data_IF_644255030692
#
_entry.id   IF_644255030692
#
_cell.length_a   1.000
_cell.length_b   1.000
_cell.length_c   1.000
_cell.angle_alpha   90.00
_cell.angle_beta   90.00
_cell.angle_gamma   90.00
#
_symmetry.space_group_name_H-M   'P 1'
#
loop_
_entity.id
_entity.type
_entity.pdbx_description
1 polymer ?
#
# COMPACT_ATOMS: atom_id res chain seq x y z
N UNK A 1 -25.44 16.77 5.09
CA UNK A 1 -25.25 15.53 5.68
C UNK A 1 -24.22 14.27 5.31
N UNK A 2 -23.59 14.34 5.94
CA UNK A 2 -22.35 13.59 5.47
C UNK A 2 -23.02 12.20 4.62
N UNK A 3 -22.29 12.27 3.35
CA UNK A 3 -22.57 11.77 2.51
C UNK A 3 -22.31 10.30 2.48
N UNK A 4 -23.09 9.45 3.12
CA UNK A 4 -23.10 7.93 3.73
C UNK A 4 -22.45 6.61 2.40
N UNK A 5 -22.34 7.26 1.08
CA UNK A 5 -22.28 6.47 0.58
C UNK A 5 -20.44 6.47 -0.05
N UNK A 6 -19.50 7.64 0.36
CA UNK A 6 -18.40 7.95 0.40
C UNK A 6 -17.48 6.69 0.67
N UNK A 7 -16.45 6.44 0.87
CA UNK A 7 -15.61 5.29 0.37
C UNK A 7 -13.91 5.62 0.77
N UNK A 8 -13.27 5.46 1.38
CA UNK A 8 -11.72 5.06 1.34
C UNK A 8 -11.25 3.74 0.87
N UNK A 9 -10.48 3.70 -0.07
CA UNK A 9 -9.93 2.27 -0.59
C UNK A 9 -8.37 2.37 0.00
N UNK A 10 -8.17 1.32 1.07
CA UNK A 10 -6.72 0.89 1.14
C UNK A 10 -6.13 -0.25 0.62
N UNK A 11 -5.09 -0.26 -0.26
CA UNK A 11 -5.01 -1.83 -0.13
C UNK A 11 -3.47 -1.82 0.47
N UNK A 12 -3.09 -2.90 1.04
CA UNK A 12 -2.38 -3.81 1.90
C UNK A 12 -3.28 -3.28 3.19
N UNK A 13 -4.33 -3.18 3.83
CA UNK A 13 -5.21 -2.80 5.13
C UNK A 13 -4.52 -3.83 5.81
N UNK A 14 -4.33 -5.06 5.89
CA UNK A 14 -4.46 -5.91 6.64
C UNK A 14 -2.96 -6.06 7.16
N UNK A 15 -1.65 -5.23 6.31
CA UNK A 15 -0.66 -5.39 6.58
C UNK A 15 -0.58 -4.50 7.86
N UNK A 16 0.83 -4.20 8.24
CA UNK A 16 1.13 -3.36 9.81
C UNK A 16 0.59 -1.69 9.62
N UNK A 17 0.95 -1.45 8.39
CA UNK A 17 0.98 0.29 7.94
C UNK A 17 -0.29 0.14 7.75
N UNK A 18 -1.02 -0.62 6.87
CA UNK A 18 -2.59 -0.42 6.43
C UNK A 18 -3.52 -0.55 7.70
N UNK A 19 -3.51 -1.66 8.78
CA UNK A 19 -3.98 -1.41 9.90
C UNK A 19 -4.26 -0.22 10.87
N UNK A 20 -2.87 0.01 11.08
CA UNK A 20 -2.92 1.25 11.52
C UNK A 20 -3.37 2.53 11.07
N UNK A 21 -3.57 2.89 9.78
CA UNK A 21 -4.13 3.94 8.57
C UNK A 21 -5.59 3.51 8.64
N UNK A 22 -5.94 2.15 8.82
CA UNK A 22 -8.04 1.95 9.13
C UNK A 22 -8.10 2.22 10.46
N UNK A 23 -7.63 1.87 11.17
CA UNK A 23 -7.98 2.28 12.81
C UNK A 23 -7.56 3.94 12.90
N UNK A 24 -6.68 4.92 12.56
CA UNK A 24 -6.97 5.98 12.57
C UNK A 24 -8.18 6.95 11.59
N UNK A 25 -8.36 5.99 10.33
CA UNK A 25 -9.24 6.83 9.71
C UNK A 25 -10.37 6.73 10.51
N UNK A 26 -11.23 4.72 10.70
CA UNK A 26 -12.26 5.11 11.80
C UNK A 26 -12.21 5.97 13.07
N UNK A 27 -11.14 6.26 13.43
CA UNK A 27 -11.26 7.50 14.52
C UNK A 27 -11.66 8.81 13.88
N UNK A 28 -10.50 9.62 12.96
CA UNK A 28 -10.66 10.69 12.37
C UNK A 28 -11.98 11.25 11.45
N UNK A 29 -12.52 9.85 10.91
CA UNK A 29 -13.82 10.22 9.69
C UNK A 29 -14.71 9.40 10.18
N UNK A 30 -15.62 9.61 9.09
CA UNK A 30 -17.10 8.90 9.59
C UNK A 30 -17.14 8.12 7.91
N UNK A 31 -16.25 7.84 7.00
CA UNK A 31 -15.85 7.51 5.35
C UNK A 31 -16.24 5.69 5.71
N UNK A 32 -16.52 5.45 5.06
CA UNK A 32 -17.09 3.88 5.27
C UNK A 32 -15.63 3.17 4.28
N UNK A 33 -14.88 1.79 4.78
CA UNK A 33 -13.64 1.89 4.53
C UNK A 33 -13.37 0.27 3.65
N UNK A 34 -13.00 0.25 2.38
CA UNK A 34 -12.76 -1.22 1.73
C UNK A 34 -11.26 -1.39 1.73
N UNK A 35 -10.67 -2.26 2.21
CA UNK A 35 -9.54 -3.18 2.30
C UNK A 35 -9.30 -4.07 1.50
N UNK A 36 -7.83 -4.28 0.66
CA UNK A 36 -8.31 -5.11 -0.78
C UNK A 36 -6.65 -5.68 -0.22
N UNK A 37 -6.29 -6.79 -0.28
CA UNK A 37 -5.13 -7.68 0.51
C UNK A 37 -5.31 -8.73 0.06
N UNK A 38 -4.00 -9.31 -0.45
CA UNK A 38 -3.72 -10.73 -1.09
C UNK A 38 -3.07 -11.50 0.31
N UNK A 39 -3.14 -11.17 1.25
CA UNK A 39 -2.28 -11.66 2.44
C UNK A 39 -0.85 -12.59 2.28
N UNK A 40 -0.19 -11.82 1.24
CA UNK A 40 1.20 -12.22 1.65
C UNK A 40 2.07 -11.81 2.49
N UNK A 41 1.87 -10.74 3.14
CA UNK A 41 2.61 -10.54 4.61
C UNK A 41 1.31 -9.89 5.75
N UNK A 42 0.20 -9.81 5.43
CA UNK A 42 -0.50 -9.36 6.24
C UNK A 42 -1.26 -10.33 6.68
N UNK A 43 -2.52 -10.28 7.65
CA UNK A 43 -3.15 -11.40 8.33
C UNK A 43 -4.35 -10.96 8.66
N UNK A 44 -5.23 -12.17 8.79
CA UNK A 44 -6.92 -12.08 9.70
C UNK A 44 -7.05 -11.80 10.56
N UNK A 45 -5.82 -11.60 11.25
CA UNK A 45 -5.51 -11.56 12.96
C UNK A 45 -5.61 -9.58 12.94
N UNK A 46 -5.19 -9.12 12.04
CA UNK A 46 -5.03 -7.35 11.79
C UNK A 46 -6.35 -6.76 11.40
N UNK A 47 -7.43 -8.06 11.29
CA UNK A 47 -9.05 -6.88 10.96
C UNK A 47 -9.88 -6.87 12.08
N UNK A 48 -9.82 -4.95 11.83
CA UNK A 48 -10.76 -4.20 12.79
C UNK A 48 -12.34 -4.29 12.43
N UNK A 49 -12.99 -5.05 13.77
CA UNK A 49 -13.84 -5.49 13.81
C UNK A 49 -14.67 -3.96 13.93
N UNK A 50 -14.89 -3.92 12.85
CA UNK A 50 -16.02 -2.36 12.54
C UNK A 50 -16.90 -2.30 11.37
N UNK A 51 -18.36 -2.39 11.39
CA UNK A 51 -19.44 -2.43 10.47
C UNK A 51 -19.05 -1.38 8.94
N UNK A 52 -18.25 -0.24 9.45
CA UNK A 52 -17.54 0.63 8.09
C UNK A 52 -16.60 0.00 7.45
N UNK A 53 -15.75 -1.09 7.82
CA UNK A 53 -14.52 -1.71 7.35
C UNK A 53 -15.20 -3.02 6.48
N UNK A 54 -14.70 -3.13 5.12
CA UNK A 54 -14.91 -4.38 4.39
C UNK A 54 -13.68 -4.84 4.16
N UNK A 55 -13.01 -6.05 4.38
CA UNK A 55 -12.42 -6.56 3.65
C UNK A 55 -12.23 -7.31 2.52
N UNK A 56 -11.31 -7.42 1.76
CA UNK A 56 -11.60 -8.33 0.72
C UNK A 56 -10.51 -8.92 0.05
N UNK A 57 -10.18 -9.83 0.19
CA UNK A 57 -9.11 -11.10 -0.27
C UNK A 57 -9.05 -11.22 -1.79
N UNK A 58 -7.97 -10.46 -2.55
CA UNK A 58 -7.57 -9.91 -3.83
C UNK A 58 -6.20 -9.39 -3.76
N UNK A 59 -5.46 -9.75 -5.19
CA UNK A 59 -4.37 -9.13 -5.45
C UNK A 59 -4.67 -7.69 -6.33
N UNK A 60 -4.31 -6.59 -6.12
CA UNK A 60 -4.12 -5.49 -6.45
C UNK A 60 -4.47 -5.06 -7.90
N UNK A 61 -3.76 -6.09 -8.69
CA UNK A 61 -4.29 -6.06 -9.84
C UNK A 61 -5.92 -6.45 -10.67
N UNK A 62 -6.11 -7.30 -9.76
CA UNK A 62 -7.46 -6.66 -9.81
C UNK A 62 -8.70 -5.74 -9.42
N UNK A 63 -8.16 -4.64 -9.11
CA UNK A 63 -8.83 -3.52 -8.46
C UNK A 63 -10.25 -3.22 -9.08
N UNK A 64 -10.10 -3.25 -10.55
CA UNK A 64 -10.92 -2.36 -11.45
C UNK A 64 -12.31 -3.40 -11.23
N UNK A 65 -11.97 -4.47 -11.30
CA UNK A 65 -13.38 -5.95 -11.59
C UNK A 65 -13.87 -6.27 -9.90
N UNK A 66 -12.85 -5.83 -8.86
CA UNK A 66 -13.53 -5.78 -7.36
C UNK A 66 -14.69 -4.74 -7.38
N UNK A 67 -13.72 -3.88 -7.73
CA UNK A 67 -14.68 -1.68 -6.93
C UNK A 67 -15.79 -2.02 -8.43
N UNK A 68 -17.33 -2.23 -7.68
CA UNK A 68 -18.27 -1.79 -8.90
C UNK A 68 -18.86 -0.56 -8.99
N UNK A 69 -18.42 0.03 -7.90
CA UNK A 69 -18.95 1.34 -7.83
C UNK A 69 -17.48 2.39 -7.24
N UNK A 70 -16.62 2.84 -8.49
CA UNK A 70 -15.84 3.47 -8.18
C UNK A 70 -15.87 4.58 -7.81
N UNK A 71 -17.13 5.66 -8.23
CA UNK A 71 -17.69 6.64 -7.88
C UNK A 71 -17.57 6.91 -6.29
N UNK A 72 -17.86 5.82 -6.08
CA UNK A 72 -17.66 6.34 -4.24
C UNK A 72 -16.59 6.08 -3.61
N UNK A 73 -15.33 5.65 -4.69
CA UNK A 73 -14.34 6.18 -3.61
C UNK A 73 -14.02 7.23 -4.02
N UNK A 74 -13.29 7.74 -2.86
CA UNK A 74 -12.57 9.41 -3.03
C UNK A 74 -11.17 9.36 -2.58
N UNK A 75 -10.66 8.01 -2.28
CA UNK A 75 -9.18 8.54 -2.07
C UNK A 75 -8.59 7.01 -2.22
N UNK A 76 -7.29 6.49 -2.50
CA UNK A 76 -6.97 5.22 -2.51
C UNK A 76 -5.39 5.65 -1.95
N UNK A 77 -5.51 4.91 -0.85
CA UNK A 77 -3.93 4.57 -0.13
C UNK A 77 -3.50 3.04 -0.58
N UNK A 78 -2.27 3.83 -1.41
CA UNK A 78 -2.04 2.20 -2.06
C UNK A 78 -0.70 1.82 -1.45
N UNK A 79 -0.67 0.86 -0.52
CA UNK A 79 0.06 0.30 0.06
C UNK A 79 0.57 -1.19 0.32
N UNK A 80 -0.38 -1.66 -0.97
CA UNK A 80 -0.53 -3.63 -0.82
C UNK A 80 0.82 -3.69 -1.99
N UNK A 81 1.97 -3.56 -1.16
CA UNK A 81 3.01 -3.48 -2.71
C UNK A 81 4.23 -5.26 -1.57
N UNK A 82 5.09 -5.18 -2.48
CA UNK A 82 5.93 -6.34 -1.83
C UNK A 82 7.24 -5.38 -1.22
N UNK A 83 7.39 -5.20 -0.08
CA UNK A 83 8.14 -4.35 0.51
C UNK A 83 9.50 -4.83 1.55
N UNK A 84 9.94 -5.71 1.13
CA UNK A 84 11.29 -6.34 1.56
C UNK A 84 12.35 -6.19 0.82
N UNK A 85 13.68 -5.38 0.56
CA UNK A 85 14.72 -5.73 -0.13
C UNK A 85 15.50 -6.72 -0.02
N UNK A 86 15.72 -7.64 0.55
CA UNK A 86 16.54 -8.84 0.50
C UNK A 86 15.45 -10.08 -0.03
N UNK A 87 14.41 -10.02 0.69
CA UNK A 87 12.98 -11.40 -0.02
C UNK A 87 12.75 -10.84 -1.82
N UNK A 88 13.02 -9.76 -2.31
CA UNK A 88 12.73 -9.18 -3.83
C UNK A 88 13.79 -9.93 -4.90
N UNK A 89 15.05 -10.33 -4.42
CA UNK A 89 15.85 -11.31 -5.14
C UNK A 89 16.11 -12.67 -5.13
N UNK A 90 15.41 -12.89 -3.90
CA UNK A 90 14.70 -14.28 -3.80
C UNK A 90 13.04 -14.96 -4.16
N UNK A 91 12.08 -13.22 -4.31
CA UNK A 91 11.26 -13.79 -4.53
C UNK A 91 10.64 -12.29 -5.97
N UNK A 92 11.74 -12.20 -6.70
CA UNK A 92 11.19 -11.67 -8.10
C UNK A 92 10.16 -11.32 -8.46
N UNK A 93 9.65 -12.44 -9.38
CA UNK A 93 8.18 -12.47 -9.41
C UNK A 93 7.28 -12.32 -9.07
N UNK A 94 7.32 -12.61 -6.98
CA UNK A 94 6.14 -12.12 -6.44
C UNK A 94 6.44 -10.46 -6.68
N UNK A 95 7.81 -9.58 -6.50
CA UNK A 95 8.06 -8.32 -6.33
C UNK A 95 7.37 -7.60 -7.83
N UNK A 96 7.90 -8.23 -9.05
CA UNK A 96 7.30 -7.55 -10.39
C UNK A 96 5.85 -7.56 -9.99
N UNK A 97 5.16 -8.49 -9.82
CA UNK A 97 3.67 -9.08 -10.52
C UNK A 97 3.07 -8.14 -8.92
N UNK A 98 3.83 -7.88 -8.28
CA UNK A 98 2.63 -6.96 -7.00
C UNK A 98 3.16 -5.30 -7.46
N UNK A 99 4.82 -4.90 -7.55
CA UNK A 99 5.02 -3.38 -7.39
C UNK A 99 4.73 -2.89 -8.56
N UNK A 100 5.21 -3.71 -10.11
CA UNK A 100 4.79 -3.33 -11.48
C UNK A 100 3.59 -3.43 -11.79
N UNK A 101 2.89 -4.81 -11.75
CA UNK A 101 2.22 -4.90 -12.72
C UNK A 101 0.82 -4.43 -11.70
N UNK A 102 0.50 -5.00 -10.56
CA UNK A 102 -0.73 -4.38 -9.24
C UNK A 102 -0.84 -3.10 -9.26
N UNK A 103 0.44 -2.35 -9.25
CA UNK A 103 0.49 -1.24 -8.94
C UNK A 103 -0.28 -0.25 -10.03
N UNK A 104 0.17 -0.29 -11.45
CA UNK A 104 0.24 0.21 -12.23
C UNK A 104 -1.41 0.15 -12.71
N UNK A 105 -2.04 -0.99 -12.16
CA UNK A 105 -3.80 -1.41 -12.63
C UNK A 105 -3.86 -0.92 -11.60
N UNK A 106 -3.64 0.10 -10.10
CA UNK A 106 -4.31 1.13 -9.40
C UNK A 106 -3.93 2.57 -9.83
N UNK A 107 -3.01 2.51 -10.77
CA UNK A 107 -2.83 4.03 -11.30
C UNK A 107 -3.68 4.15 -12.11
N UNK A 108 -3.83 3.28 -13.29
CA UNK A 108 -4.91 3.03 -14.44
C UNK A 108 -6.50 3.29 -13.42
N UNK A 109 -6.62 2.45 -12.03
CA UNK A 109 -8.00 2.72 -11.86
C UNK A 109 -8.43 4.02 -11.57
N UNK A 110 -7.30 4.64 -10.21
CA UNK A 110 -7.26 6.21 -10.07
C UNK A 110 -7.48 7.24 -11.38
N UNK A 111 -6.75 7.16 -11.99
CA UNK A 111 -6.61 7.93 -13.23
C UNK A 111 -8.16 8.15 -13.86
N UNK A 112 -8.87 6.78 -14.53
CA UNK A 112 -9.71 6.31 -15.58
C UNK A 112 -11.05 6.91 -14.22
N UNK A 113 -10.77 6.75 -13.03
CA UNK A 113 -12.14 7.34 -12.12
C UNK A 113 -12.22 9.08 -11.59
N UNK A 114 -10.45 9.19 -12.03
CA UNK A 114 -10.38 10.57 -11.47
C UNK A 114 -10.31 10.75 -9.57
N UNK A 115 -9.25 9.90 -9.05
CA UNK A 115 -9.33 9.23 -7.84
C UNK A 115 -8.49 9.94 -7.40
N UNK A 116 -7.91 10.18 -6.27
CA UNK A 116 -6.89 10.87 -5.68
C UNK A 116 -6.39 9.93 -5.17
N UNK A 117 -4.92 9.29 -5.37
CA UNK A 117 -3.79 8.21 -5.08
C UNK A 117 -3.42 8.92 -3.64
N UNK A 118 -2.98 8.18 -3.00
CA UNK A 118 -2.00 8.53 -1.74
C UNK A 118 -0.96 7.20 -2.17
N UNK A 119 0.31 7.44 -2.46
CA UNK A 119 1.15 6.26 -2.66
C UNK A 119 2.38 6.12 -1.77
N UNK A 120 2.52 4.97 -1.30
CA UNK A 120 3.62 4.29 -0.72
C UNK A 120 4.93 4.59 -1.15
N UNK A 121 5.90 5.88 -1.29
CA UNK A 121 7.06 5.60 -1.51
C UNK A 121 8.17 5.00 -0.57
N UNK A 122 9.43 4.47 -0.75
CA UNK A 122 10.39 4.21 -0.16
C UNK A 122 11.85 5.43 0.17
N UNK A 123 12.19 5.15 1.44
CA UNK A 123 13.58 5.60 1.20
C UNK A 123 14.85 4.98 1.01
N UNK A 124 14.59 3.74 0.23
CA UNK A 124 15.67 3.12 -0.35
C UNK A 124 15.60 3.75 -1.37
N UNK A 125 14.75 4.21 -2.37
CA UNK A 125 15.05 5.50 -3.65
C UNK A 125 15.58 6.33 -3.62
N UNK A 126 16.17 6.61 -1.98
CA UNK A 126 16.69 8.33 -2.18
C UNK A 126 18.35 7.84 -1.37
N UNK A 127 18.49 6.71 -1.20
CA UNK A 127 19.94 6.20 -0.81
C UNK A 127 20.68 6.63 -1.45
N UNK A 128 21.95 7.48 -0.69
CA UNK A 128 23.61 7.13 -1.70
C UNK A 128 22.95 8.38 -3.20
N UNK A 129 21.63 9.78 -2.22
CA UNK A 129 21.49 10.44 -3.56
C UNK A 129 20.96 10.40 -4.99
N UNK A 130 20.08 9.06 -4.52
CA UNK A 130 19.33 8.37 -5.55
C UNK A 130 19.72 7.43 -6.09
N UNK A 131 21.15 6.76 -5.62
CA UNK A 131 21.93 5.93 -6.63
C UNK A 131 21.72 4.46 -6.13
N UNK A 132 21.19 4.32 -4.91
CA UNK A 132 20.41 3.04 -4.95
C UNK A 132 18.92 2.87 -5.40
N UNK A 133 18.73 3.24 -5.82
CA UNK A 133 17.33 2.98 -6.73
C UNK A 133 17.39 1.68 -7.45
N UNK A 134 18.49 1.26 -8.31
CA UNK A 134 18.84 0.10 -9.14
C UNK A 134 19.30 -0.95 -8.23
N UNK A 135 19.47 -0.91 -6.84
CA UNK A 135 20.73 -1.93 -6.00
C UNK A 135 19.99 -3.19 -6.03
N UNK A 136 18.05 -3.20 -5.82
CA UNK A 136 17.22 -4.41 -5.92
C UNK A 136 16.09 -4.13 -6.78
N UNK A 137 15.44 -5.47 -7.13
CA UNK A 137 13.67 -5.47 -7.85
C UNK A 137 12.84 -4.55 -6.97
N UNK A 138 13.34 -4.72 -5.54
CA UNK A 138 12.28 -3.90 -4.88
C UNK A 138 12.58 -2.23 -4.80
N UNK A 139 14.05 -1.74 -4.98
CA UNK A 139 14.05 -0.74 -5.54
C UNK A 139 14.10 -0.25 -6.21
N UNK A 140 13.77 -0.71 -7.25
CA UNK A 140 14.06 -0.57 -9.17
C UNK A 140 12.41 -0.71 -9.16
N UNK A 141 11.60 -1.42 -8.62
CA UNK A 141 10.30 -0.93 -8.98
C UNK A 141 9.39 -0.10 -8.45
N UNK A 142 10.03 0.49 -7.11
CA UNK A 142 9.15 1.39 -6.31
C UNK A 142 10.05 2.91 -7.37
N UNK A 143 10.81 3.08 -7.63
CA UNK A 143 11.92 3.82 -8.91
C UNK A 143 10.91 4.09 -10.31
N UNK A 144 10.87 2.92 -10.23
CA UNK A 144 9.92 3.31 -11.45
C UNK A 144 8.47 3.75 -11.77
N UNK A 145 7.73 3.63 -10.65
CA UNK A 145 6.34 3.70 -10.15
C UNK A 145 6.50 5.23 -10.18
N UNK A 146 7.75 5.83 -9.24
CA UNK A 146 7.72 7.32 -8.91
C UNK A 146 7.72 7.79 -10.34
N UNK A 147 8.70 7.98 -10.77
CA UNK A 147 8.61 7.77 -12.27
C UNK A 147 7.46 8.29 -13.24
N UNK A 148 7.10 7.19 -13.04
CA UNK A 148 5.52 7.02 -13.41
C UNK A 148 4.60 7.56 -13.26
N UNK A 149 4.38 7.88 -12.10
CA UNK A 149 3.28 8.88 -11.37
C UNK A 149 3.85 10.56 -11.82
N UNK A 150 4.85 10.63 -12.03
CA UNK A 150 4.99 12.06 -12.07
C UNK A 150 4.73 12.41 -13.71
N UNK A 151 5.04 11.25 -14.63
CA UNK A 151 4.64 11.48 -16.32
C UNK A 151 3.33 11.31 -16.03
N UNK A 152 2.18 10.40 -15.15
CA UNK A 152 0.66 10.32 -15.52
C UNK A 152 0.29 11.68 -15.41
N UNK A 153 1.10 12.18 -14.08
CA UNK A 153 0.69 14.09 -13.39
C UNK A 153 1.21 14.80 -14.96
N UNK A 154 1.80 14.80 -15.58
CA UNK A 154 2.54 16.00 -16.64
C UNK A 154 1.32 15.46 -17.96
N UNK A 155 1.14 14.41 -18.28
CA UNK A 155 0.48 13.93 -19.64
C UNK A 155 -1.00 13.95 -19.45
N UNK A 156 -1.45 13.85 -17.87
CA UNK A 156 -2.86 13.52 -17.96
C UNK A 156 -3.48 13.71 -16.40
N UNK A 157 -2.70 15.42 -15.62
CA UNK A 157 -3.20 15.92 -14.45
C UNK A 157 -3.81 15.08 -13.17
N UNK A 158 -3.20 13.54 -13.50
CA UNK A 158 -3.81 12.83 -12.16
C UNK A 158 -3.45 12.83 -11.01
N UNK A 159 -4.14 13.13 -9.66
CA UNK A 159 -4.16 13.84 -8.56
C UNK A 159 -3.47 12.98 -7.57
N UNK A 160 -1.96 12.93 -6.89
CA UNK A 160 -1.58 11.88 -6.55
C UNK A 160 -0.62 13.06 -4.75
N UNK A 161 -0.29 12.17 -4.02
CA UNK A 161 0.51 12.70 -2.81
C UNK A 161 1.38 11.25 -2.83
N UNK A 162 2.72 11.18 -2.68
CA UNK A 162 3.96 10.31 -1.75
C UNK A 162 4.18 10.92 -0.63
N UNK A 163 4.04 9.47 -0.26
CA UNK A 163 4.53 9.41 1.32
C UNK A 163 5.78 8.20 1.46
N UNK A 164 7.00 8.90 2.01
CA UNK A 164 8.03 8.26 1.97
C UNK A 164 8.44 7.18 3.02
N UNK A 165 8.40 6.44 3.13
CA UNK A 165 8.55 5.32 4.30
C UNK A 165 10.15 5.20 4.70
N UNK A 166 10.41 5.52 5.63
CA UNK A 166 11.60 4.86 6.05
C UNK A 166 11.02 3.89 7.20
N UNK A 167 12.34 3.59 8.03
CA UNK A 167 12.37 2.71 9.26
C UNK A 167 11.20 2.46 9.78
N UNK A 168 9.61 1.89 9.74
CA UNK A 168 8.90 2.51 10.16
C UNK A 168 8.20 1.34 11.13
N UNK A 169 8.02 1.36 12.60
CA UNK A 169 7.82 0.34 13.55
C UNK A 169 6.85 1.00 14.67
N UNK A 170 5.93 0.41 15.34
CA UNK A 170 5.02 0.44 16.33
C UNK A 170 4.00 -0.95 16.87
N UNK A 171 2.95 -0.51 16.69
CA UNK A 171 2.21 -1.68 17.11
C UNK A 171 1.83 -2.65 15.87
N UNK A 172 1.51 -3.61 16.04
CA UNK A 172 1.42 -4.40 15.22
C UNK A 172 2.46 -4.57 14.20
N UNK A 173 3.33 -3.94 14.32
CA UNK A 173 4.77 -4.91 13.56
C UNK A 173 5.13 -6.59 13.35
N UNK A 174 5.52 -6.65 11.95
CA UNK A 174 6.07 -7.90 11.89
C UNK A 174 7.34 -8.07 12.95
N UNK A 175 6.91 -9.61 14.27
CA UNK A 175 8.61 -9.34 14.95
C UNK A 175 9.08 -10.76 14.95
N UNK A 176 8.58 -11.59 14.17
CA UNK A 176 9.03 -12.82 13.64
C UNK A 176 8.72 -13.17 12.19
N UNK A 177 9.10 -14.29 11.75
CA UNK A 177 9.78 -14.51 10.14
C UNK A 177 10.53 -13.88 9.25
N UNK A 178 10.81 -14.17 8.37
CA UNK A 178 11.81 -13.41 7.20
C UNK A 178 11.00 -11.96 6.58
N UNK A 179 9.81 -11.72 7.14
CA UNK A 179 9.37 -10.37 7.62
C UNK A 179 9.35 -9.81 8.07
N UNK A 180 10.29 -10.24 9.32
CA UNK A 180 10.24 -9.93 10.54
C UNK A 180 11.06 -7.87 10.50
N UNK A 181 11.02 -7.11 11.29
CA UNK A 181 11.76 -6.03 11.68
C UNK A 181 12.78 -5.87 12.53
N UNK A 182 14.13 -5.14 12.28
CA UNK A 182 14.55 -5.56 13.26
C UNK A 182 14.48 -4.56 14.77
N UNK A 183 13.42 -3.76 14.81
CA UNK A 183 12.94 -3.44 16.25
C UNK A 183 11.71 -4.38 16.48
N UNK A 184 10.98 -5.27 15.49
CA UNK A 184 10.12 -6.06 15.88
C UNK A 184 11.01 -7.56 16.81
N UNK A 185 12.05 -7.86 16.58
CA UNK A 185 12.46 -9.17 16.51
C UNK A 185 13.59 -8.40 18.35
N UNK A 186 14.04 -7.61 18.10
CA UNK A 186 14.33 -6.57 19.46
C UNK A 186 13.21 -6.76 20.23
N UNK A 187 11.81 -6.20 20.21
CA UNK A 187 10.76 -6.24 21.29
C UNK A 187 10.55 -7.70 21.86
N UNK A 188 10.57 -8.31 20.50
CA UNK A 188 10.20 -10.05 20.36
C UNK A 188 11.30 -10.89 21.68
N UNK A 189 12.52 -10.31 21.63
CA UNK A 189 13.75 -10.96 22.37
C UNK A 189 13.84 -9.93 23.89
N UNK A 190 12.94 -9.25 24.15
CA UNK A 190 12.98 -8.68 25.65
C UNK A 190 11.81 -8.85 26.10
N UNK A 191 11.11 -10.01 25.89
CA UNK A 191 9.89 -10.24 26.14
C UNK A 191 9.94 -11.45 26.92
#
# INVERSE_FOLDING_TARGET
MPNLSKKILVTGGAGFVGTNLIELLLKKTNYKIVSIDNYSSGSKRNHIKNKRVKYIKSETKNISQIIKKPKEIITVFHFGEFARIYQSFIKMNECINSNSVGTNEVFSFCLKNKIKLIYSATSATLGNKGNDKNLSPYAFTKAKNLELLENLNKWFKMKFEIIYFYNVYGPGQISSGSMATVIGIFEDCYK
#
